data_IF_824221819762
#
_entry.id   IF_824221819762
#
_cell.length_a   1.000
_cell.length_b   1.000
_cell.length_c   1.000
_cell.angle_alpha   90.00
_cell.angle_beta   90.00
_cell.angle_gamma   90.00
#
_symmetry.space_group_name_H-M   'P 1'
#
loop_
_entity.id
_entity.type
_entity.pdbx_description
1 polymer ?
#
# COMPACT_ATOMS: atom_id res chain seq x y z
N UNK A 1 0.35 -2.67 12.45
CA UNK A 1 -0.41 -2.11 11.69
C UNK A 1 0.01 -2.72 10.18
N UNK A 2 -0.60 -3.67 9.66
CA UNK A 2 0.05 -3.94 8.64
C UNK A 2 -0.47 -3.35 7.26
N UNK A 3 0.49 -3.35 6.14
CA UNK A 3 0.41 -2.92 4.62
C UNK A 3 -0.73 -2.11 4.41
N UNK A 4 -1.81 -3.45 4.66
CA UNK A 4 -3.34 -3.47 3.47
C UNK A 4 -4.14 -2.73 4.47
N UNK A 5 -4.05 -2.89 6.37
CA UNK A 5 -4.70 -1.92 6.79
C UNK A 5 -4.33 -0.55 6.79
N UNK A 6 -3.03 -0.29 6.69
CA UNK A 6 -2.70 1.34 6.89
C UNK A 6 -2.98 1.80 4.93
N UNK A 7 -3.00 0.59 4.10
CA UNK A 7 -3.51 1.35 2.86
C UNK A 7 -5.01 2.06 2.72
N UNK A 8 -5.79 0.85 3.40
CA UNK A 8 -7.15 1.10 3.66
C UNK A 8 -7.68 2.65 4.55
N UNK A 9 -6.83 2.90 5.71
CA UNK A 9 -6.80 3.82 6.34
C UNK A 9 -6.31 4.52 5.24
N UNK A 10 -5.73 5.13 4.82
CA UNK A 10 -5.12 5.82 3.77
C UNK A 10 -5.92 6.46 2.68
N UNK A 11 -6.92 5.53 2.38
CA UNK A 11 -8.35 5.31 1.32
C UNK A 11 -8.95 6.72 2.49
N UNK A 12 -9.04 6.05 3.52
CA UNK A 12 -10.51 6.13 4.18
C UNK A 12 -10.48 7.79 4.90
N UNK A 13 -9.18 7.78 5.24
CA UNK A 13 -8.66 9.45 5.88
C UNK A 13 -7.97 10.36 4.87
N UNK A 14 -7.68 9.66 3.66
CA UNK A 14 -6.87 10.61 3.04
C UNK A 14 -7.83 11.10 1.45
N UNK A 15 -8.13 12.01 0.87
CA UNK A 15 -8.39 12.57 -0.30
C UNK A 15 -8.41 12.04 -1.79
N UNK A 16 -8.49 10.70 -1.80
CA UNK A 16 -8.67 9.22 -2.56
C UNK A 16 -10.16 8.95 -2.75
N UNK A 17 -10.59 9.15 -3.45
CA UNK A 17 -12.24 9.20 -3.55
C UNK A 17 -12.48 7.32 -3.86
N UNK A 18 -11.38 7.03 -4.91
CA UNK A 18 -11.30 5.62 -5.72
C UNK A 18 -10.18 4.63 -5.59
N UNK A 19 -9.84 3.70 -5.89
CA UNK A 19 -8.76 3.13 -5.95
C UNK A 19 -7.97 3.68 -7.42
N UNK A 20 -9.01 4.16 -8.28
CA UNK A 20 -8.29 4.60 -9.28
C UNK A 20 -7.34 5.83 -9.14
N UNK A 21 -7.98 6.96 -8.41
CA UNK A 21 -6.87 8.05 -8.30
C UNK A 21 -6.15 7.99 -7.16
N UNK A 22 -5.93 6.69 -5.71
CA UNK A 22 -5.25 6.74 -5.37
C UNK A 22 -3.53 5.91 -6.10
N UNK A 23 -4.14 5.30 -7.35
CA UNK A 23 -3.26 4.46 -8.27
C UNK A 23 -2.44 5.52 -8.96
N UNK A 24 -3.44 6.59 -9.56
CA UNK A 24 -2.77 7.74 -10.31
C UNK A 24 -1.65 8.86 -9.38
N UNK A 25 -2.00 8.96 -8.58
CA UNK A 25 -1.55 9.76 -7.23
C UNK A 25 -0.18 8.71 -7.01
N UNK A 26 0.01 7.37 -6.81
CA UNK A 26 1.09 6.54 -6.63
C UNK A 26 1.81 5.96 -7.99
N UNK A 27 1.33 6.58 -9.30
CA UNK A 27 1.93 6.15 -10.46
C UNK A 27 2.34 4.91 -10.42
N UNK A 28 0.83 3.91 -10.19
CA UNK A 28 0.95 2.60 -10.48
C UNK A 28 -0.53 2.15 -10.92
N UNK A 29 -0.91 0.89 -11.29
CA UNK A 29 -2.20 0.87 -12.31
C UNK A 29 -3.13 0.35 -11.30
N UNK A 30 -4.00 0.42 -11.42
CA UNK A 30 -5.46 0.53 -10.73
C UNK A 30 -5.59 -0.95 -10.08
N UNK A 31 -5.47 -2.01 -11.43
CA UNK A 31 -5.07 -3.70 -10.46
C UNK A 31 -4.17 -4.19 -9.52
N UNK A 32 -2.58 -2.93 -9.30
CA UNK A 32 -1.67 -3.45 -8.28
C UNK A 32 -2.66 -3.05 -7.29
N UNK A 33 -2.91 -1.53 -7.37
CA UNK A 33 -3.41 -1.59 -5.33
C UNK A 33 -4.59 -2.50 -5.22
N UNK A 34 -5.71 -2.76 -6.61
CA UNK A 34 -6.45 -3.97 -5.70
C UNK A 34 -6.01 -5.18 -4.99
N UNK A 35 -5.01 -5.83 -5.84
CA UNK A 35 -4.38 -6.62 -5.65
C UNK A 35 -3.12 -6.87 -3.92
N UNK A 36 -3.04 -5.25 -4.03
CA UNK A 36 -2.43 -5.43 -2.72
C UNK A 36 -3.34 -5.43 -1.29
N UNK A 37 -4.04 -4.62 -1.99
CA UNK A 37 -5.39 -4.95 -0.98
C UNK A 37 -6.15 -6.19 -0.49
N UNK A 38 -6.18 -6.83 -1.69
CA UNK A 38 -6.67 -8.37 -1.72
C UNK A 38 -5.66 -8.92 -0.76
N UNK A 39 -4.62 -8.78 -0.94
CA UNK A 39 -3.11 -9.91 -0.50
C UNK A 39 -2.76 -10.81 -2.17
N UNK A 40 -3.13 -10.34 -2.66
CA UNK A 40 -2.86 -11.57 -3.99
C UNK A 40 -1.06 -10.76 -4.74
N UNK A 41 -0.92 -10.04 -4.08
CA UNK A 41 0.49 -9.39 -4.64
C UNK A 41 0.97 -8.52 -3.43
N UNK A 42 2.41 -8.45 -3.62
CA UNK A 42 2.60 -7.01 -2.70
C UNK A 42 3.27 -5.81 -3.58
N UNK A 43 3.43 -4.48 -2.99
CA UNK A 43 4.40 -3.62 -3.61
C UNK A 43 5.97 -4.08 -3.62
N UNK A 44 6.67 -3.74 -4.38
CA UNK A 44 8.41 -4.08 -4.70
C UNK A 44 8.50 -2.60 -4.16
N UNK A 45 10.23 -2.66 -4.08
CA UNK A 45 11.15 -1.54 -3.91
C UNK A 45 10.53 -0.06 -5.08
N UNK A 46 10.37 0.02 -6.07
CA UNK A 46 10.00 1.18 -6.65
C UNK A 46 8.73 1.79 -6.46
N UNK A 47 7.49 1.18 -5.96
CA UNK A 47 6.32 0.75 -5.79
C UNK A 47 6.44 1.71 -4.28
N UNK A 48 7.09 1.19 -3.10
CA UNK A 48 7.19 1.37 -2.24
C UNK A 48 7.76 3.25 -2.10
N UNK A 49 8.89 3.32 -2.99
CA UNK A 49 9.84 4.60 -2.81
C UNK A 49 8.44 5.54 -3.41
N UNK A 50 7.65 5.32 -4.42
CA UNK A 50 6.92 6.17 -5.21
C UNK A 50 5.30 6.47 -3.61
N UNK A 51 4.79 5.50 -3.03
CA UNK A 51 3.91 5.77 -1.97
C UNK A 51 4.98 6.57 -1.21
N UNK A 52 6.18 6.44 -0.22
CA UNK A 52 7.16 7.14 0.10
C UNK A 52 6.84 8.40 -0.13
N UNK A 53 7.24 8.95 -1.03
CA UNK A 53 7.47 10.35 -1.80
C UNK A 53 5.82 10.76 -1.37
N UNK A 54 4.93 10.40 -1.78
CA UNK A 54 3.52 11.05 -2.21
C UNK A 54 3.37 10.97 -0.27
N UNK A 55 3.57 9.95 0.05
CA UNK A 55 2.91 9.94 1.69
C UNK A 55 3.64 10.28 2.60
N UNK A 56 4.44 10.79 2.36
CA UNK A 56 5.82 11.36 3.43
C UNK A 56 5.84 10.14 3.95
N UNK A 57 5.89 9.23 3.97
CA UNK A 57 5.98 8.00 5.21
C UNK A 57 7.35 7.18 4.54
N UNK A 58 8.23 7.19 6.06
CA UNK A 58 9.57 7.02 5.33
C UNK A 58 9.54 5.38 4.67
N UNK A 59 10.59 5.37 3.46
CA UNK A 59 10.07 4.19 3.07
C UNK A 59 10.40 2.96 3.83
N UNK A 60 11.44 3.15 4.83
CA UNK A 60 11.67 1.41 6.02
C UNK A 60 10.64 1.39 6.48
N UNK A 61 9.24 2.55 6.66
CA UNK A 61 8.02 2.30 7.86
C UNK A 61 7.24 0.96 6.00
N UNK A 62 7.29 1.84 5.46
CA UNK A 62 6.41 1.22 4.67
C UNK A 62 6.83 0.14 4.43
N UNK A 63 8.34 -0.42 4.06
CA UNK A 63 8.92 -2.09 3.91
C UNK A 63 8.64 -2.86 5.19
N UNK A 64 8.84 -2.42 6.76
CA UNK A 64 8.29 -2.56 7.53
C UNK A 64 6.94 -3.52 7.79
N UNK A 65 5.74 -2.71 7.43
CA UNK A 65 4.44 -2.43 7.42
C UNK A 65 3.97 -3.77 6.10
N UNK A 66 4.93 -3.60 5.14
CA UNK A 66 4.94 -5.08 4.07
C UNK A 66 5.03 -6.27 4.44
N UNK A 67 6.24 -5.89 5.50
CA UNK A 67 6.75 -7.42 5.72
C UNK A 67 5.57 -7.70 6.93
N UNK A 68 5.28 -6.98 7.38
CA UNK A 68 4.51 -7.49 8.85
C UNK A 68 3.22 -8.23 8.35
N UNK A 69 2.13 -7.60 7.02
CA UNK A 69 1.36 -7.76 7.02
C UNK A 69 1.51 -9.63 6.19
N UNK A 70 2.69 -9.57 5.59
CA UNK A 70 2.83 -10.77 4.83
C UNK A 70 3.19 -12.12 6.09
N UNK A 71 3.62 -11.65 7.26
CA UNK A 71 3.74 -12.79 8.64
C UNK A 71 2.41 -13.03 9.22
N UNK A 72 1.26 -12.18 9.03
CA UNK A 72 0.08 -12.12 9.31
C UNK A 72 -0.71 -12.86 8.48
N UNK A 73 -0.44 -12.62 7.33
CA UNK A 73 -1.18 -14.14 6.31
C UNK A 73 -0.84 -15.56 6.38
N UNK A 74 0.52 -15.90 7.08
CA UNK A 74 1.33 -17.34 7.09
C UNK A 74 0.57 -17.75 8.61
N UNK A 75 -0.16 -17.28 8.84
CA UNK A 75 -0.56 -17.16 10.59
C UNK A 75 -1.92 -17.59 10.69
N UNK A 76 -2.82 -17.74 9.48
CA UNK A 76 -4.87 -17.59 9.54
C UNK A 76 -4.53 -18.85 8.34
#
# INVERSE_FOLDING_TARGET
>A
MGFREWLRELREKGEYGNQYDMAEVFQVTQPAISFWLSGQSRPDLDSCGRISEVTGTPLADIYEMVRQDARETSTA
#
